data_IF_561360985247
#
_entry.id   IF_561360985247
#
_cell.length_a   1.000
_cell.length_b   1.000
_cell.length_c   1.000
_cell.angle_alpha   90.00
_cell.angle_beta   90.00
_cell.angle_gamma   90.00
#
_symmetry.space_group_name_H-M   'P 1'
#
loop_
_entity.id
_entity.type
_entity.pdbx_description
1 polymer ?
#
# COMPACT_ATOMS: atom_id res chain seq x y z
N UNK A 1 12.63 24.07 4.72
CA UNK A 1 11.69 24.41 5.13
C UNK A 1 11.31 22.86 4.24
N UNK A 2 11.58 21.90 5.25
CA UNK A 2 10.86 20.27 4.89
C UNK A 2 9.02 20.40 4.75
N UNK A 3 8.34 20.88 3.88
CA UNK A 3 6.63 20.36 3.93
C UNK A 3 6.98 19.07 4.56
N UNK A 4 5.88 19.08 5.27
CA UNK A 4 5.44 17.40 5.54
C UNK A 4 4.98 16.94 4.07
N UNK A 5 5.01 15.32 4.36
CA UNK A 5 4.33 14.91 3.15
C UNK A 5 2.64 14.60 3.56
N UNK A 6 2.04 15.50 3.06
CA UNK A 6 0.35 15.08 3.33
C UNK A 6 0.20 13.93 2.59
N UNK A 7 -0.61 13.02 3.53
CA UNK A 7 -1.27 11.58 2.54
C UNK A 7 -1.81 11.53 1.04
N UNK A 8 -1.30 11.09 0.69
CA UNK A 8 -1.18 10.97 -0.41
C UNK A 8 -1.67 9.14 -0.94
N UNK A 9 -2.56 9.95 -2.11
CA UNK A 9 -3.40 8.77 -2.67
C UNK A 9 -3.21 8.50 -4.45
N UNK A 10 -2.73 7.39 -5.03
CA UNK A 10 -2.30 7.59 -6.62
C UNK A 10 -3.28 8.10 -7.09
N UNK A 11 -3.68 8.82 -8.39
CA UNK A 11 -4.50 8.82 -8.92
C UNK A 11 -5.55 9.32 -8.75
N UNK A 12 -5.35 10.36 -7.80
CA UNK A 12 -7.00 10.84 -7.25
C UNK A 12 -6.56 12.33 -6.82
N UNK A 13 -7.60 12.98 -6.71
CA UNK A 13 -7.58 14.32 -6.73
C UNK A 13 -7.31 14.52 -4.65
N UNK A 14 -6.86 15.65 -4.54
CA UNK A 14 -6.33 15.57 -3.19
C UNK A 14 -7.79 15.74 -2.37
N UNK A 15 -9.10 16.56 -2.41
CA UNK A 15 -10.21 16.97 -2.35
C UNK A 15 -11.00 15.36 -1.96
N UNK A 16 -10.91 13.90 -2.87
CA UNK A 16 -11.27 12.98 -2.76
C UNK A 16 -10.38 11.84 -2.01
N UNK A 17 -9.17 12.17 -1.50
CA UNK A 17 -8.59 11.28 -0.84
C UNK A 17 -9.12 10.53 0.24
N UNK A 18 -9.81 10.83 1.15
CA UNK A 18 -10.76 10.85 1.95
C UNK A 18 -11.40 9.52 1.98
N UNK A 19 -12.58 10.16 0.71
CA UNK A 19 -13.67 8.93 0.28
C UNK A 19 -13.22 8.30 -0.52
N UNK A 20 -11.91 8.03 -1.46
CA UNK A 20 -11.08 7.08 -2.18
C UNK A 20 -10.43 6.19 -1.22
N UNK A 21 -9.83 6.68 -0.33
CA UNK A 21 -9.13 5.76 0.51
C UNK A 21 -10.08 4.91 1.60
N UNK A 22 -11.18 5.21 1.88
CA UNK A 22 -12.46 4.45 2.68
C UNK A 22 -13.09 3.75 1.56
N UNK A 23 -13.08 3.75 0.03
CA UNK A 23 -13.65 3.01 -0.48
C UNK A 23 -12.71 1.70 -1.03
N UNK A 24 -11.32 2.24 -0.64
CA UNK A 24 -10.04 1.10 -0.93
C UNK A 24 -9.82 -0.23 -0.07
N UNK A 25 -10.23 1.01 1.47
CA UNK A 25 -10.23 0.04 2.72
C UNK A 25 -11.59 -1.14 2.38
N UNK A 26 -12.87 -0.65 1.88
CA UNK A 26 -14.28 -1.11 2.07
C UNK A 26 -13.62 -2.45 0.91
N UNK A 27 -13.02 -2.44 -0.34
CA UNK A 27 -12.98 -3.15 -0.97
C UNK A 27 -12.05 -4.39 -0.87
N UNK A 28 -10.20 -4.05 0.23
CA UNK A 28 -10.16 -4.74 0.99
C UNK A 28 -10.58 -5.75 2.06
N UNK A 29 -12.22 -5.18 2.51
CA UNK A 29 -12.62 -5.58 3.79
C UNK A 29 -11.48 -5.53 5.20
N UNK A 30 -10.90 -4.02 4.99
CA UNK A 30 -10.39 -3.68 5.58
C UNK A 30 -10.87 -1.94 6.38
N UNK A 31 -10.92 -2.32 7.54
CA UNK A 31 -11.02 -0.85 8.36
C UNK A 31 -10.45 0.47 8.26
N UNK A 32 -10.55 1.40 8.03
CA UNK A 32 -10.29 2.87 7.62
C UNK A 32 -9.07 3.42 8.57
N UNK A 33 -8.07 3.48 8.71
CA UNK A 33 -7.01 3.94 9.60
C UNK A 33 -7.68 4.86 10.22
N UNK A 34 -7.09 5.49 11.46
CA UNK A 34 -6.73 7.23 11.79
C UNK A 34 -5.83 7.48 10.68
N UNK A 35 -5.53 8.66 10.58
CA UNK A 35 -4.77 9.02 10.05
C UNK A 35 -3.21 8.77 10.26
N UNK A 36 -2.35 8.88 11.53
CA UNK A 36 -1.32 8.37 12.09
C UNK A 36 -1.28 6.87 11.92
N UNK A 37 -2.30 6.53 11.85
CA UNK A 37 -1.58 4.96 11.36
C UNK A 37 -1.95 4.59 10.16
N UNK A 38 -1.64 5.68 9.40
CA UNK A 38 -1.69 5.69 7.47
C UNK A 38 -0.36 4.91 7.57
N UNK A 39 -0.31 3.69 6.46
CA UNK A 39 1.53 3.46 5.93
C UNK A 39 1.61 3.64 4.66
N UNK A 40 2.75 3.96 4.47
CA UNK A 40 3.50 4.56 3.40
C UNK A 40 4.13 3.37 2.33
N UNK A 41 5.17 2.94 3.41
CA UNK A 41 5.77 1.38 2.73
C UNK A 41 5.34 1.10 3.60
N UNK A 42 6.05 -0.66 3.11
CA UNK A 42 6.00 -1.99 4.22
C UNK A 42 6.96 -3.12 3.39
N UNK A 43 7.44 -4.08 3.85
CA UNK A 43 8.08 -5.00 3.35
C UNK A 43 7.55 -6.11 3.97
N UNK A 44 7.55 -7.36 3.33
CA UNK A 44 6.68 -8.80 3.62
C UNK A 44 7.77 -9.93 2.90
N UNK A 45 7.43 -11.42 3.47
CA UNK A 45 8.02 -12.20 3.24
C UNK A 45 6.69 -12.96 2.96
N UNK A 46 7.61 -13.44 1.54
CA UNK A 46 5.97 -14.48 0.84
C UNK A 46 7.05 -15.64 -0.44
N UNK A 47 6.87 -16.67 0.35
CA UNK A 47 7.24 -18.18 -0.45
C UNK A 47 8.41 -17.96 -0.54
N UNK A 48 9.66 -17.72 0.35
CA UNK A 48 10.80 -17.31 0.33
C UNK A 48 11.33 -15.55 -0.29
N UNK A 49 10.89 -15.20 -0.82
CA UNK A 49 11.07 -13.96 -1.21
C UNK A 49 10.56 -12.29 -0.34
N UNK A 50 11.09 -11.37 -0.67
CA UNK A 50 10.81 -10.16 0.00
C UNK A 50 10.50 -9.57 -0.93
N UNK A 51 9.12 -8.94 -0.54
CA UNK A 51 8.17 -7.69 -1.53
C UNK A 51 8.62 -6.72 -0.84
N UNK A 52 8.24 -5.56 -1.58
CA UNK A 52 8.21 -3.89 -1.23
C UNK A 52 7.17 -3.56 -1.93
N UNK A 53 6.20 -2.76 -0.58
CA UNK A 53 5.04 -1.89 -1.24
C UNK A 53 5.42 -0.75 -0.77
N UNK A 54 5.13 0.58 -1.52
CA UNK A 54 5.55 1.48 -1.63
C UNK A 54 4.02 2.40 -2.33
N UNK A 55 3.00 3.21 -1.75
CA UNK A 55 2.30 3.90 -2.47
C UNK A 55 2.43 4.83 -3.37
N UNK A 56 2.12 4.48 -4.45
CA UNK A 56 2.30 5.05 -5.38
C UNK A 56 3.56 4.28 -6.81
N UNK A 57 4.13 3.45 -6.04
CA UNK A 57 5.09 2.75 -6.65
C UNK A 57 4.51 1.31 -6.99
N UNK A 58 5.64 0.72 -8.09
CA UNK A 58 5.03 -0.49 -8.35
C UNK A 58 5.84 -1.24 -6.68
N UNK A 59 4.96 -2.44 -7.16
CA UNK A 59 5.77 -3.79 -6.27
C UNK A 59 6.76 -4.23 -6.73
N UNK A 60 7.27 -4.59 -5.68
CA UNK A 60 9.08 -5.12 -6.00
C UNK A 60 9.77 -6.38 -4.90
N UNK A 61 9.81 -7.11 -5.78
CA UNK A 61 10.26 -8.24 -4.94
C UNK A 61 12.19 -7.68 -5.14
N UNK A 62 12.17 -7.49 -3.85
CA UNK A 62 13.79 -7.12 -3.04
C UNK A 62 14.87 -7.79 -2.94
N UNK A 63 14.45 -9.06 -2.02
CA UNK A 63 15.14 -10.38 -2.30
C UNK A 63 14.51 -11.99 -2.94
N UNK A 64 15.13 -12.76 -3.26
CA UNK A 64 16.69 -12.59 -4.03
C UNK A 64 16.79 -11.72 -5.03
N UNK A 65 18.15 -11.44 -5.05
CA UNK A 65 18.56 -10.53 -6.50
C UNK A 65 18.44 -11.58 -7.58
N UNK A 66 18.46 -10.32 -8.76
CA UNK A 66 17.86 -9.29 -8.86
C UNK A 66 16.60 -8.64 -8.61
N UNK A 67 16.92 -7.33 -8.10
CA UNK A 67 14.94 -6.74 -8.05
C UNK A 67 14.13 -6.88 -9.53
N UNK A 68 13.04 -7.39 -9.02
CA UNK A 68 11.66 -7.79 -10.16
C UNK A 68 11.00 -6.82 -9.83
N UNK A 69 10.16 -5.92 -10.68
CA UNK A 69 8.87 -5.25 -10.34
C UNK A 69 8.09 -6.00 -10.86
N UNK A 70 6.67 -6.12 -10.01
CA UNK A 70 5.52 -6.65 -10.72
C UNK A 70 4.77 -5.29 -11.20
N UNK A 71 3.93 -6.09 -12.05
CA UNK A 71 3.21 -4.71 -13.35
C UNK A 71 2.55 -4.04 -12.24
N UNK A 72 1.44 -4.22 -11.45
CA UNK A 72 0.88 -3.24 -10.44
C UNK A 72 1.36 -2.09 -9.60
N UNK A 73 1.09 -1.08 -9.64
CA UNK A 73 0.94 0.11 -8.60
C UNK A 73 0.39 -0.14 -7.22
N UNK A 74 1.16 0.19 -6.27
CA UNK A 74 0.73 0.17 -4.62
C UNK A 74 -0.39 1.29 -4.55
N UNK A 75 -1.53 1.19 -4.22
CA UNK A 75 -2.96 2.49 -4.26
C UNK A 75 -2.80 2.49 -2.84
N UNK A 76 -2.95 1.35 -2.03
CA UNK A 76 -3.59 1.57 -0.45
C UNK A 76 -2.65 0.68 0.46
N UNK A 77 -2.23 0.62 1.59
CA UNK A 77 -1.46 -0.09 2.49
C UNK A 77 -2.61 0.03 4.04
N UNK A 78 -2.86 -1.11 3.98
CA UNK A 78 -4.06 -1.14 5.47
C UNK A 78 -3.44 -1.75 6.66
N UNK A 79 -3.14 -0.91 7.66
CA UNK A 79 -3.15 -2.31 9.03
C UNK A 79 -4.18 -3.22 8.99
N UNK A 80 -3.26 -4.13 10.59
CA UNK A 80 -4.33 -5.11 10.45
C UNK A 80 -3.69 -6.95 10.78
N UNK A 81 -4.73 -7.63 10.94
CA UNK A 81 -4.32 -8.59 11.28
C UNK A 81 -5.41 -9.84 10.13
N UNK A 82 -4.96 -10.02 8.96
CA UNK A 82 -3.42 -9.59 8.14
C UNK A 82 -3.58 -8.10 7.76
N UNK A 83 -2.15 -7.68 7.36
CA UNK A 83 -1.84 -6.39 6.87
C UNK A 83 -2.52 -6.56 5.45
N UNK A 84 -3.54 -5.52 5.00
CA UNK A 84 -3.64 -5.43 3.45
C UNK A 84 -3.16 -4.26 2.74
N UNK A 85 -2.78 -4.76 1.30
CA UNK A 85 -2.32 -3.65 0.14
C UNK A 85 -2.99 -4.20 -1.13
N UNK A 86 -3.64 -3.22 -1.21
CA UNK A 86 -4.34 -3.02 -2.48
C UNK A 86 -3.45 -2.05 -3.73
N UNK A 87 -3.70 -2.43 -4.70
CA UNK A 87 -2.82 -2.47 -6.18
C UNK A 87 -3.48 -1.85 -7.02
N UNK A 88 -3.27 -1.57 -8.39
CA UNK A 88 -3.94 -1.03 -9.03
C UNK A 88 -4.34 -2.36 -10.38
N UNK A 89 -4.16 -3.50 -9.94
CA UNK A 89 -4.27 -4.91 -10.06
C UNK A 89 -5.88 -5.29 -10.47
N UNK A 90 -6.46 -6.25 -11.90
CA UNK A 90 -7.44 -6.62 -11.15
C UNK A 90 -7.76 -7.00 -9.96
N UNK A 91 -9.38 -7.08 -9.63
CA UNK A 91 -10.26 -6.63 -10.56
C UNK A 91 -10.80 -4.83 -9.99
N UNK A 92 -9.58 -4.10 -9.73
CA UNK A 92 -9.72 -2.40 -9.67
C UNK A 92 -9.47 -2.47 -10.82
N UNK A 93 -8.47 -2.56 -11.80
CA UNK A 93 -8.56 -2.33 -13.23
C UNK A 93 -8.14 -3.87 -14.07
N UNK A 94 -8.25 -3.18 -15.28
CA UNK A 94 -7.75 -4.72 -16.60
C UNK A 94 -6.30 -5.17 -16.30
N UNK A 95 -5.07 -4.62 -15.19
CA UNK A 95 -3.93 -4.78 -15.46
C UNK A 95 -3.67 -5.95 -14.52
N UNK A 96 -2.80 -6.87 -14.78
CA UNK A 96 -2.55 -8.13 -14.47
C UNK A 96 -1.37 -7.79 -13.95
N UNK A 97 -1.36 -8.50 -12.48
CA UNK A 97 -0.26 -9.30 -11.49
C UNK A 97 0.07 -10.03 -10.93
N UNK A 98 1.05 -10.58 -10.56
CA UNK A 98 1.49 -12.05 -10.01
C UNK A 98 1.12 -12.42 -8.99
N UNK A 99 0.05 -10.92 -8.17
CA UNK A 99 -0.45 -11.19 -6.91
C UNK A 99 -1.76 -10.97 -7.34
N UNK A 100 -2.87 -11.32 -6.11
CA UNK A 100 -4.16 -11.65 -5.69
C UNK A 100 -4.31 -9.88 -5.41
N UNK A 101 -5.41 -9.21 -5.58
CA UNK A 101 -6.04 -7.84 -5.23
C UNK A 101 -7.23 -7.99 -4.19
N UNK A 102 -7.22 -7.73 -3.13
CA UNK A 102 -6.04 -7.01 -2.11
C UNK A 102 -4.74 -8.19 -2.15
N UNK A 103 -3.72 -7.88 -1.83
CA UNK A 103 -2.81 -8.67 -1.21
C UNK A 103 -2.71 -8.96 0.68
N UNK A 104 -2.71 -10.28 0.73
CA UNK A 104 -2.39 -10.71 2.47
C UNK A 104 -1.08 -10.36 2.57
N UNK A 105 -0.30 -9.54 3.23
CA UNK A 105 0.73 -9.28 3.54
C UNK A 105 1.34 -9.97 5.08
N UNK A 106 0.39 -10.87 6.07
CA UNK A 106 0.49 -11.43 6.76
C UNK A 106 0.80 -10.70 8.36
N UNK A 107 1.06 -11.32 8.95
CA UNK A 107 1.12 -10.16 10.50
C UNK A 107 2.74 -10.04 11.21
N UNK A 108 2.93 -9.11 11.45
CA UNK A 108 3.08 -7.12 10.72
C UNK A 108 4.13 -7.24 9.87
N UNK A 109 4.03 -6.80 9.14
CA UNK A 109 5.45 -6.29 7.86
C UNK A 109 6.60 -5.75 8.53
N UNK A 110 7.68 -5.54 8.27
CA UNK A 110 8.64 -4.65 8.29
C UNK A 110 7.81 -3.22 7.57
N UNK A 111 7.36 -2.69 8.61
CA UNK A 111 6.72 -1.23 8.39
C UNK A 111 8.60 -0.26 8.40
N UNK A 112 8.54 0.51 7.25
CA UNK A 112 9.50 0.82 6.43
C UNK A 112 9.14 2.12 6.69
N UNK A 113 7.89 3.06 6.18
CA UNK A 113 7.54 4.47 6.37
C UNK A 113 6.25 4.63 6.96
N UNK A 114 5.83 5.29 8.28
CA UNK A 114 4.04 5.74 8.15
C UNK A 114 3.91 7.28 7.54
N UNK A 115 2.96 7.64 7.46
CA UNK A 115 2.32 9.27 6.85
C UNK A 115 3.01 9.89 8.41
N UNK A 116 4.15 11.07 8.33
CA UNK A 116 3.60 12.12 9.00
C UNK A 116 2.71 12.87 9.33
N UNK A 117 2.29 12.63 10.43
CA UNK A 117 1.30 13.68 10.96
C UNK A 117 1.90 14.61 11.38
N UNK A 118 1.95 15.99 10.99
CA UNK A 118 1.98 17.51 12.19
C UNK A 118 0.89 17.71 12.50
N UNK A 119 1.00 17.76 14.31
CA UNK A 119 -0.05 18.25 14.96
C UNK A 119 0.30 19.37 14.69
N UNK A 120 -0.41 20.21 14.53
CA UNK A 120 -0.80 21.77 14.58
C UNK A 120 -1.57 22.23 15.42
#
# INVERSE_FOLDING_TARGET
MLMGMEFFLPVTAEDEYEQRYAELARFAGASVPVPEARLWAVQWESRGEVWEATVGELLVRVRPTPRVQDGAAVMAIFPGDPYLIVTSAQPLTSLRSSWHNPINAGIPPQVRKTVPFDVL
#
